data_IF_500440443583
#
_entry.id   IF_500440443583
#
_cell.length_a   1.000
_cell.length_b   1.000
_cell.length_c   1.000
_cell.angle_alpha   90.00
_cell.angle_beta   90.00
_cell.angle_gamma   90.00
#
_symmetry.space_group_name_H-M   'P 1'
#
loop_
_entity.id
_entity.type
_entity.pdbx_description
1 polymer ?
#
# COMPACT_ATOMS: atom_id res chain seq x y z
N UNK A 1 -7.59 -16.65 -4.36
CA UNK A 1 -7.50 -15.30 -4.96
C UNK A 1 -8.71 -14.68 -4.42
N UNK A 2 -8.17 -12.84 -4.07
CA UNK A 2 -9.63 -12.29 -3.26
C UNK A 2 -10.70 -12.88 -3.93
N UNK A 3 -11.57 -12.49 -2.77
CA UNK A 3 -13.36 -12.59 -3.66
C UNK A 3 -12.94 -11.01 -5.19
N UNK A 4 -13.11 -11.53 -6.27
CA UNK A 4 -13.28 -10.58 -7.16
C UNK A 4 -13.72 -9.01 -6.44
N UNK A 5 -13.56 -7.71 -7.09
CA UNK A 5 -14.21 -7.63 -7.10
C UNK A 5 -15.59 -7.46 -7.82
N UNK A 6 -16.48 -7.62 -7.47
CA UNK A 6 -18.24 -7.88 -8.30
C UNK A 6 -17.72 -7.43 -9.59
N UNK A 7 -17.74 -7.78 -10.74
CA UNK A 7 -17.05 -8.18 -12.26
C UNK A 7 -18.01 -6.84 -12.78
N UNK A 8 -17.47 -5.56 -13.11
CA UNK A 8 -18.48 -4.58 -13.38
C UNK A 8 -18.92 -5.34 -14.74
N UNK A 9 -20.05 -5.00 -15.19
CA UNK A 9 -20.64 -5.64 -16.37
C UNK A 9 -19.90 -4.92 -17.39
N UNK A 10 -18.71 -5.41 -18.16
CA UNK A 10 -18.08 -4.90 -19.26
C UNK A 10 -19.16 -5.29 -20.51
N UNK A 11 -19.93 -5.76 -20.48
CA UNK A 11 -20.51 -6.11 -21.69
C UNK A 11 -21.15 -4.67 -22.53
N UNK A 12 -21.02 -3.61 -22.06
CA UNK A 12 -21.23 -2.21 -22.67
C UNK A 12 -20.03 -1.39 -22.95
N UNK A 13 -19.00 -2.26 -22.78
CA UNK A 13 -17.47 -1.31 -22.78
C UNK A 13 -16.90 -1.61 -23.92
N UNK A 14 -17.10 -0.30 -24.72
CA UNK A 14 -16.72 -0.07 -25.97
C UNK A 14 -15.97 1.02 -26.93
N UNK A 15 -15.84 1.51 -25.76
CA UNK A 15 -14.52 2.58 -25.86
C UNK A 15 -13.19 2.19 -26.62
N UNK A 16 -12.54 2.06 -27.31
CA UNK A 16 -10.57 1.81 -27.65
C UNK A 16 -10.20 1.54 -26.41
N UNK A 17 -9.54 0.63 -26.20
CA UNK A 17 -8.06 0.31 -25.16
C UNK A 17 -7.34 0.98 -26.15
N UNK A 18 -5.71 1.11 -25.23
CA UNK A 18 -4.68 1.89 -25.84
C UNK A 18 -4.04 0.50 -26.78
N UNK A 19 -3.50 0.98 -27.92
CA UNK A 19 -3.20 -0.15 -28.96
C UNK A 19 -1.33 -0.39 -28.68
N UNK A 20 -0.58 0.66 -27.96
CA UNK A 20 0.37 0.68 -27.42
C UNK A 20 0.92 1.07 -26.20
N UNK A 21 1.97 0.16 -25.80
CA UNK A 21 2.61 0.98 -24.47
C UNK A 21 3.91 1.81 -25.11
N UNK A 22 4.04 3.04 -24.04
CA UNK A 22 5.01 4.25 -24.55
C UNK A 22 5.67 3.94 -22.91
N UNK A 23 6.71 3.34 -23.18
CA UNK A 23 7.82 3.16 -22.26
C UNK A 23 8.20 5.36 -21.78
N UNK A 24 9.00 5.01 -20.59
CA UNK A 24 9.19 6.33 -20.12
C UNK A 24 10.90 6.29 -20.26
N UNK A 25 11.74 7.23 -20.62
CA UNK A 25 13.17 7.15 -20.49
C UNK A 25 13.33 8.09 -19.24
N UNK A 26 12.26 8.71 -18.27
CA UNK A 26 12.39 9.38 -16.91
C UNK A 26 12.72 8.22 -16.09
N UNK A 27 13.95 9.03 -14.91
CA UNK A 27 14.54 8.05 -14.03
C UNK A 27 12.76 7.15 -12.78
N UNK A 28 12.69 6.70 -12.53
CA UNK A 28 11.54 6.45 -11.42
C UNK A 28 11.49 7.18 -10.28
N UNK A 29 10.17 7.62 -9.81
CA UNK A 29 9.90 8.88 -8.93
C UNK A 29 9.68 10.42 -10.06
N UNK A 30 10.14 10.17 -11.07
CA UNK A 30 10.01 11.83 -11.77
C UNK A 30 8.32 11.32 -11.99
N UNK A 31 7.92 13.58 -11.95
CA UNK A 31 6.78 13.14 -12.21
C UNK A 31 6.55 13.27 -13.81
N UNK A 32 5.40 12.92 -14.30
CA UNK A 32 5.20 12.40 -15.71
C UNK A 32 4.12 12.84 -15.91
N UNK A 33 4.08 14.14 -17.43
CA UNK A 33 2.57 15.47 -17.39
C UNK A 33 2.46 14.86 -19.28
N UNK A 34 0.97 15.17 -19.34
CA UNK A 34 0.60 14.73 -20.48
C UNK A 34 -0.77 15.63 -20.99
N UNK A 35 -0.95 15.86 -22.00
CA UNK A 35 -2.14 17.08 -22.14
C UNK A 35 -3.15 15.83 -22.66
N UNK A 36 -4.46 16.36 -22.71
CA UNK A 36 -5.52 15.36 -23.10
C UNK A 36 -5.64 14.30 -23.03
N UNK A 37 -5.02 13.31 -21.77
CA UNK A 37 -4.68 12.44 -21.23
C UNK A 37 -6.10 11.59 -20.58
N UNK A 38 -5.99 10.35 -20.56
CA UNK A 38 -7.02 9.66 -19.78
C UNK A 38 -6.44 9.08 -18.52
N UNK A 39 -7.61 8.75 -17.33
CA UNK A 39 -7.31 7.98 -16.60
C UNK A 39 -8.07 6.71 -16.49
N UNK A 40 -7.77 5.94 -16.07
CA UNK A 40 -9.18 4.90 -16.50
C UNK A 40 -9.09 3.66 -14.78
N UNK A 41 -9.80 3.64 -14.67
CA UNK A 41 -9.93 2.45 -13.31
C UNK A 41 -9.31 3.26 -11.87
N UNK A 42 -9.41 2.76 -10.41
CA UNK A 42 -9.29 2.59 -9.36
C UNK A 42 -7.85 2.13 -9.42
N UNK A 43 -6.80 1.19 -10.39
CA UNK A 43 -5.54 1.30 -10.62
C UNK A 43 -5.01 2.43 -11.42
N UNK A 44 -5.81 3.59 -11.81
CA UNK A 44 -4.81 4.97 -12.42
C UNK A 44 -4.29 4.29 -13.55
N UNK A 45 -4.80 3.88 -14.43
CA UNK A 45 -4.22 3.68 -15.68
C UNK A 45 -4.03 4.62 -16.61
N UNK A 46 -2.90 5.42 -16.75
CA UNK A 46 -2.36 6.41 -17.61
C UNK A 46 -2.65 6.23 -19.24
N UNK A 47 -3.24 6.91 -20.32
CA UNK A 47 -3.34 6.71 -21.53
C UNK A 47 -3.57 7.81 -21.99
N UNK A 48 -2.13 8.21 -22.83
CA UNK A 48 -2.18 9.50 -23.90
C UNK A 48 -3.12 9.80 -24.61
N UNK A 49 -2.84 11.18 -25.44
CA UNK A 49 -3.62 11.50 -26.45
C UNK A 49 -3.63 10.45 -27.76
N UNK A 50 -2.98 10.14 -28.03
CA UNK A 50 -2.55 9.09 -29.04
C UNK A 50 -3.11 7.76 -28.92
N UNK A 51 -3.91 7.53 -27.66
CA UNK A 51 -4.46 6.68 -27.36
C UNK A 51 -2.71 4.88 -26.74
N UNK A 52 -2.56 5.85 -26.09
CA UNK A 52 -0.64 4.62 -25.54
C UNK A 52 -0.51 4.83 -24.14
N UNK A 53 -0.74 3.64 -24.02
CA UNK A 53 -0.48 3.36 -22.52
C UNK A 53 0.55 3.61 -21.82
N UNK A 54 0.76 4.71 -20.69
CA UNK A 54 2.05 5.13 -20.31
C UNK A 54 2.61 4.52 -19.08
N UNK A 55 3.22 3.43 -19.54
CA UNK A 55 4.21 2.21 -18.80
C UNK A 55 4.35 3.20 -17.34
N UNK A 56 5.42 4.48 -17.51
CA UNK A 56 5.99 4.68 -16.16
C UNK A 56 4.91 5.48 -15.24
N UNK A 57 3.43 5.81 -15.43
CA UNK A 57 2.20 5.66 -14.82
C UNK A 57 1.17 5.11 -14.18
N UNK A 58 1.81 3.57 -15.36
CA UNK A 58 0.72 2.76 -15.15
C UNK A 58 1.39 1.09 -15.10
N UNK A 59 1.88 1.21 -13.49
CA UNK A 59 2.21 -0.08 -13.77
C UNK A 59 1.31 -1.49 -13.10
N UNK A 60 1.62 -2.77 -13.84
CA UNK A 60 0.96 -4.17 -13.31
C UNK A 60 1.65 -4.72 -12.69
N UNK A 61 1.46 -5.39 -11.12
CA UNK A 61 2.41 -6.52 -10.48
C UNK A 61 1.99 -7.91 -11.67
N UNK A 62 0.88 -7.93 -11.84
CA UNK A 62 1.15 -9.32 -12.57
C UNK A 62 0.71 -9.13 -14.35
N UNK A 63 1.63 -8.76 -14.81
CA UNK A 63 0.89 -8.23 -16.09
C UNK A 63 0.94 -9.66 -17.27
N UNK A 64 -0.11 -9.49 -17.94
CA UNK A 64 -0.17 -10.76 -18.73
C UNK A 64 0.89 -10.87 -19.93
N UNK A 65 0.67 -11.72 -20.89
CA UNK A 65 1.68 -11.86 -22.04
C UNK A 65 1.55 -10.49 -22.89
N UNK A 66 0.54 -9.55 -22.99
CA UNK A 66 0.35 -8.38 -23.96
C UNK A 66 0.57 -7.54 -23.32
N UNK A 67 1.40 -6.98 -21.86
CA UNK A 67 2.47 -6.64 -21.07
C UNK A 67 1.80 -5.78 -20.08
N UNK A 68 0.34 -5.82 -20.08
CA UNK A 68 -0.71 -5.02 -18.94
C UNK A 68 -1.98 -5.26 -19.52
N UNK A 69 -2.49 -5.47 -18.39
CA UNK A 69 -4.10 -6.17 -18.66
C UNK A 69 -5.00 -5.45 -19.08
N UNK A 70 -5.02 -4.13 -18.98
CA UNK A 70 -6.02 -2.86 -20.01
C UNK A 70 -5.62 -3.44 -21.70
N UNK A 71 -4.87 -4.08 -21.96
CA UNK A 71 -4.48 -4.39 -23.50
C UNK A 71 -5.53 -5.22 -23.88
N UNK A 72 -6.23 -6.36 -22.76
CA UNK A 72 -6.33 -7.58 -23.13
C UNK A 72 -8.00 -7.06 -22.73
N UNK A 73 -8.71 -5.67 -22.49
CA UNK A 73 -10.06 -5.97 -22.27
C UNK A 73 -10.82 -5.51 -23.85
N UNK A 74 -12.10 -5.96 -23.72
CA UNK A 74 -12.57 -5.76 -25.34
C UNK A 74 -13.22 -4.39 -25.81
N UNK A 75 -12.93 -3.52 -24.68
CA UNK A 75 -13.35 -1.81 -24.37
C UNK A 75 -12.89 -1.47 -23.09
N UNK A 76 -13.35 0.07 -23.54
CA UNK A 76 -13.29 0.57 -22.25
C UNK A 76 -14.55 1.19 -21.63
N UNK A 77 -15.14 1.53 -20.48
CA UNK A 77 -16.56 2.83 -20.41
C UNK A 77 -15.75 3.89 -21.28
N UNK A 78 -17.02 4.72 -21.53
CA UNK A 78 -17.03 6.16 -22.39
C UNK A 78 -16.11 7.15 -21.62
N UNK A 79 -15.01 7.47 -22.22
CA UNK A 79 -14.22 8.42 -21.16
C UNK A 79 -15.47 9.79 -20.63
N UNK A 80 -15.58 10.28 -19.13
CA UNK A 80 -16.24 11.62 -18.41
C UNK A 80 -14.98 12.01 -19.11
N UNK A 81 -15.35 13.49 -19.82
CA UNK A 81 -14.68 15.01 -19.96
C UNK A 81 -14.48 15.61 -18.22
N UNK A 82 -12.93 15.60 -18.36
CA UNK A 82 -13.17 16.71 -16.98
C UNK A 82 -11.88 17.47 -17.23
N UNK A 83 -12.39 18.72 -17.72
CA UNK A 83 -11.68 19.99 -17.72
C UNK A 83 -10.87 20.70 -16.55
N UNK A 84 -10.14 19.50 -16.10
CA UNK A 84 -8.79 20.12 -14.81
C UNK A 84 -7.20 19.30 -15.13
N UNK A 85 -6.42 19.97 -14.74
CA UNK A 85 -4.94 19.85 -14.37
C UNK A 85 -5.28 18.68 -13.21
N UNK A 86 -4.86 17.22 -13.34
CA UNK A 86 -5.21 16.22 -12.52
C UNK A 86 -4.03 15.50 -12.06
N UNK A 87 -4.22 15.37 -10.71
CA UNK A 87 -2.59 14.43 -10.38
C UNK A 87 -3.47 13.05 -9.78
N UNK A 88 -2.56 11.79 -10.85
CA UNK A 88 -3.03 10.66 -10.96
C UNK A 88 -2.20 9.90 -9.54
N UNK A 89 -2.48 9.48 -8.35
CA UNK A 89 -2.20 8.99 -7.35
C UNK A 89 -2.55 8.17 -7.35
N UNK A 90 -3.00 7.07 -7.70
CA UNK A 90 -3.40 5.86 -7.78
C UNK A 90 -1.98 4.98 -7.82
N UNK A 91 -1.96 3.32 -7.87
CA UNK A 91 -1.22 2.16 -7.69
C UNK A 91 -1.72 0.94 -7.90
N UNK A 92 -1.49 0.26 -8.48
CA UNK A 92 -2.14 -1.05 -8.52
C UNK A 92 -2.33 -1.62 -6.88
N UNK A 93 -3.56 -2.29 -6.29
CA UNK A 93 -3.97 -2.79 -5.49
C UNK A 93 -4.06 -2.11 -4.15
N UNK A 94 -3.48 -0.02 -4.41
CA UNK A 94 -3.86 0.85 -3.34
C UNK A 94 -5.19 0.43 -2.83
N UNK A 95 -6.18 0.53 -3.89
CA UNK A 95 -7.63 0.32 -3.65
C UNK A 95 -8.20 0.07 -2.22
N UNK A 96 -7.37 -1.21 -1.98
CA UNK A 96 -7.90 -1.75 -0.67
C UNK A 96 -6.63 -2.48 -0.06
N UNK A 97 -5.50 -1.83 -0.36
CA UNK A 97 -4.74 -2.97 0.16
C UNK A 97 -3.36 -1.21 0.84
N UNK A 98 -3.54 -1.18 2.44
CA UNK A 98 -2.87 -0.17 3.05
C UNK A 98 -1.73 -0.09 3.20
N UNK A 99 -0.71 -1.30 2.28
CA UNK A 99 0.67 -0.91 2.13
C UNK A 99 1.03 -0.20 0.99
N UNK A 100 0.10 -0.96 -0.15
CA UNK A 100 0.20 -0.09 -1.31
C UNK A 100 -0.10 1.40 -1.32
N UNK A 101 -0.90 1.79 -0.65
CA UNK A 101 -1.24 3.25 -0.01
C UNK A 101 -0.24 3.84 0.62
N UNK A 102 0.11 3.71 1.86
CA UNK A 102 1.23 4.31 2.63
C UNK A 102 2.68 4.38 1.88
N UNK A 103 3.24 2.83 1.64
CA UNK A 103 4.40 3.37 1.20
C UNK A 103 4.67 3.05 -0.39
N UNK A 104 3.48 2.68 -1.53
CA UNK A 104 4.03 2.78 -2.66
C UNK A 104 3.25 4.15 -3.11
N UNK A 105 2.13 4.53 -2.63
CA UNK A 105 1.37 5.39 -3.58
C UNK A 105 1.87 6.91 -2.93
N UNK A 106 1.79 7.26 -1.53
CA UNK A 106 1.70 8.31 -0.45
C UNK A 106 3.13 9.00 -1.05
N UNK A 107 4.25 8.23 -0.38
CA UNK A 107 5.46 9.10 -0.73
C UNK A 107 6.05 9.39 -1.94
N UNK A 108 5.17 9.25 -3.06
CA UNK A 108 5.73 10.09 -4.22
C UNK A 108 4.54 11.62 -4.40
N UNK A 109 4.57 11.47 -3.48
CA UNK A 109 3.84 13.41 -3.42
C UNK A 109 5.01 14.08 -2.61
N UNK A 110 6.08 13.81 -2.47
CA UNK A 110 7.10 14.57 -1.49
C UNK A 110 7.50 15.51 -2.16
N UNK A 111 8.00 14.92 -4.00
CA UNK A 111 8.56 16.20 -4.95
C UNK A 111 7.33 16.75 -5.38
N UNK A 112 5.99 16.99 -5.23
CA UNK A 112 5.33 17.82 -5.66
C UNK A 112 4.94 19.21 -5.24
N UNK A 113 4.20 20.18 -5.18
CA UNK A 113 3.41 20.92 -4.88
C UNK A 113 1.67 20.79 -5.32
N UNK A 114 1.12 19.94 -4.30
CA UNK A 114 -0.38 19.39 -4.17
C UNK A 114 -1.32 21.04 -4.69
N UNK A 115 -0.69 22.41 -4.62
CA UNK A 115 -1.31 23.26 -5.06
C UNK A 115 -1.59 23.87 -6.49
N UNK A 116 -0.57 23.05 -7.27
CA UNK A 116 -0.44 23.12 -8.65
C UNK A 116 -1.17 22.42 -9.14
N UNK A 117 -1.87 21.51 -9.10
CA UNK A 117 -3.52 20.62 -9.53
C UNK A 117 -4.87 20.91 -8.64
N UNK A 118 -5.85 20.54 -9.89
CA UNK A 118 -7.18 21.03 -9.99
C UNK A 118 -7.74 19.84 -9.04
N UNK A 119 -7.48 18.78 -9.32
CA UNK A 119 -8.05 17.80 -8.84
C UNK A 119 -6.90 16.64 -8.73
N UNK A 120 -7.18 15.17 -7.53
CA UNK A 120 -6.47 14.33 -7.07
C UNK A 120 -7.12 13.61 -7.77
N UNK A 121 -6.70 12.34 -8.45
CA UNK A 121 -7.26 11.15 -8.78
C UNK A 121 -7.31 9.63 -7.99
N UNK A 122 -7.83 9.60 -7.58
CA UNK A 122 -7.56 7.99 -6.57
C UNK A 122 -8.74 7.19 -6.11
N UNK A 123 -8.82 6.01 -5.61
CA UNK A 123 -9.19 5.36 -5.15
C UNK A 123 -10.13 5.88 -3.66
N UNK A 124 -11.57 5.87 -3.54
CA UNK A 124 -12.04 6.18 -2.24
C UNK A 124 -12.56 5.62 -1.91
N UNK A 125 -12.47 3.89 -1.62
CA UNK A 125 -13.43 2.88 -1.30
C UNK A 125 -12.91 2.50 0.37
N UNK A 126 -11.98 3.24 0.86
CA UNK A 126 -11.48 2.88 2.35
C UNK A 126 -11.09 3.74 2.83
N UNK A 127 -11.21 4.03 4.16
CA UNK A 127 -11.78 5.28 5.32
C UNK A 127 -9.96 5.67 4.98
N UNK A 128 -8.97 4.90 4.93
CA UNK A 128 -7.32 5.41 4.96
C UNK A 128 -7.09 6.03 3.63
N UNK A 129 -7.72 6.18 2.67
CA UNK A 129 -7.77 7.02 1.60
C UNK A 129 -8.37 8.40 1.71
N UNK A 130 -9.95 8.85 2.49
CA UNK A 130 -10.02 10.32 3.12
C UNK A 130 -8.82 10.59 4.07
N UNK A 131 -8.51 9.80 4.93
CA UNK A 131 -7.73 10.17 6.48
C UNK A 131 -6.11 10.43 5.68
N UNK A 132 -5.64 9.79 4.68
CA UNK A 132 -4.31 10.70 4.21
C UNK A 132 -4.56 11.80 3.24
N UNK A 133 -5.93 11.74 2.07
CA UNK A 133 -5.53 13.08 1.50
C UNK A 133 -6.25 14.65 2.84
N UNK A 134 -6.82 13.90 3.49
CA UNK A 134 -7.07 15.33 4.71
C UNK A 134 -5.68 15.39 5.37
N UNK A 135 -5.00 14.53 6.13
CA UNK A 135 -3.89 14.98 6.30
C UNK A 135 -2.71 15.55 5.35
N UNK A 136 -2.94 15.45 4.36
CA UNK A 136 -2.07 16.23 3.27
C UNK A 136 -2.82 17.31 2.81
N UNK A 137 -3.85 18.04 3.58
CA UNK A 137 -4.76 19.42 3.51
C UNK A 137 -4.92 19.17 1.76
N UNK A 138 -5.71 18.46 1.70
CA UNK A 138 -6.59 18.30 0.52
C UNK A 138 -7.47 17.91 0.62
N UNK A 139 -8.54 19.26 0.52
CA UNK A 139 -9.98 19.80 0.20
C UNK A 139 -11.13 18.33 -0.12
N UNK A 140 -12.23 18.05 0.06
CA UNK A 140 -12.46 17.31 -0.04
C UNK A 140 -13.49 17.66 -2.11
N UNK A 141 -13.40 18.75 -2.48
CA UNK A 141 -14.00 19.57 -3.28
C UNK A 141 -12.80 18.96 -4.54
N UNK A 142 -11.81 18.81 -4.02
CA UNK A 142 -10.56 18.45 -5.30
C UNK A 142 -10.16 16.71 -5.36
N UNK A 143 -11.54 15.72 -4.63
CA UNK A 143 -10.97 14.28 -4.67
C UNK A 143 -12.02 14.13 -6.01
N UNK A 144 -11.24 13.50 -6.72
CA UNK A 144 -11.44 12.89 -8.22
C UNK A 144 -11.54 11.04 -7.82
N UNK A 145 -12.79 10.80 -7.62
CA UNK A 145 -12.91 9.32 -6.94
C UNK A 145 -13.03 8.42 -8.31
N UNK A 146 -11.61 7.16 -8.59
CA UNK A 146 -11.42 6.78 -9.49
C UNK A 146 -12.35 4.62 -8.44
N UNK A 147 -12.92 4.28 -9.45
CA UNK A 147 -13.82 2.98 -9.56
C UNK A 147 -13.35 2.08 -10.27
N UNK A 148 -13.71 1.04 -10.45
CA UNK A 148 -12.98 0.12 -11.55
C UNK A 148 -13.49 0.18 -12.26
N UNK A 149 -14.52 1.11 -12.86
CA UNK A 149 -15.32 1.48 -14.14
C UNK A 149 -15.03 3.16 -14.95
N UNK A 150 -14.20 3.65 -14.03
CA UNK A 150 -13.74 4.74 -13.94
C UNK A 150 -13.27 5.10 -15.25
N UNK A 151 -13.40 5.90 -16.14
CA UNK A 151 -12.58 6.47 -17.54
C UNK A 151 -12.86 8.10 -17.46
N UNK A 152 -11.86 8.81 -17.08
CA UNK A 152 -12.02 10.35 -17.38
C UNK A 152 -10.98 10.76 -18.21
N UNK A 153 -11.15 11.69 -19.17
CA UNK A 153 -10.56 12.38 -19.83
C UNK A 153 -10.18 13.79 -19.43
N UNK A 154 -8.71 13.90 -19.28
CA UNK A 154 -8.77 15.39 -18.42
C UNK A 154 -8.11 15.80 -19.49
N UNK A 155 -8.04 17.48 -19.27
CA UNK A 155 -7.22 18.64 -19.85
C UNK A 155 -5.66 18.41 -19.54
N UNK A 156 -5.28 17.79 -18.41
CA UNK A 156 -3.97 17.39 -18.59
C UNK A 156 -3.71 16.60 -16.92
N UNK A 157 -3.14 15.51 -17.39
CA UNK A 157 -2.75 14.52 -16.12
C UNK A 157 -1.39 14.70 -15.51
N UNK A 158 -0.62 14.96 -14.34
CA UNK A 158 0.45 14.35 -14.17
C UNK A 158 0.18 13.10 -13.11
N UNK A 159 1.60 12.53 -12.80
CA UNK A 159 1.36 11.42 -12.05
C UNK A 159 2.92 11.22 -11.44
N UNK A 160 3.49 10.65 -10.61
CA UNK A 160 4.70 10.49 -10.26
C UNK A 160 5.09 9.33 -10.34
N UNK A 161 5.86 8.57 -11.49
CA UNK A 161 6.40 7.07 -11.98
C UNK A 161 6.57 6.45 -10.85
N UNK A 162 6.15 4.84 -10.42
CA UNK A 162 6.21 4.40 -9.12
C UNK A 162 7.76 4.13 -8.99
N UNK A 163 7.84 3.99 -7.62
CA UNK A 163 9.51 3.24 -7.25
C UNK A 163 9.18 1.89 -6.99
N UNK A 164 10.09 0.77 -7.52
CA UNK A 164 10.03 -0.42 -7.12
C UNK A 164 9.32 -0.98 -5.96
N UNK A 165 8.54 -1.88 -5.71
CA UNK A 165 7.16 -1.77 -4.64
C UNK A 165 8.59 -1.81 -3.26
N UNK A 166 7.80 -1.73 -2.20
CA UNK A 166 8.68 -1.46 -1.03
C UNK A 166 9.79 -0.94 -1.13
N UNK A 167 10.27 -0.14 -1.92
CA UNK A 167 11.31 0.82 -2.18
C UNK A 167 11.18 2.14 -1.86
N UNK A 168 10.27 2.52 -0.78
CA UNK A 168 10.80 3.86 -0.25
C UNK A 168 12.10 3.77 0.55
N UNK A 169 12.50 5.27 0.14
CA UNK A 169 13.47 5.98 1.12
C UNK A 169 13.69 6.90 2.09
N UNK A 170 14.38 7.02 2.52
CA UNK A 170 14.21 8.10 4.06
C UNK A 170 13.51 8.98 3.79
N UNK A 171 14.01 9.83 2.78
CA UNK A 171 12.98 11.12 2.11
C UNK A 171 11.68 10.82 2.23
N UNK A 172 11.13 9.58 1.53
CA UNK A 172 9.23 9.17 1.76
C UNK A 172 9.07 8.98 3.06
N UNK A 173 9.81 8.35 3.85
CA UNK A 173 9.94 8.28 5.66
C UNK A 173 9.03 8.95 6.55
N UNK A 174 10.60 10.18 5.96
CA UNK A 174 10.41 11.61 6.05
C UNK A 174 9.06 12.59 6.13
N UNK A 175 8.47 12.37 4.56
CA UNK A 175 7.08 12.76 3.79
C UNK A 175 6.34 12.32 4.88
N UNK A 176 5.73 10.83 5.18
CA UNK A 176 4.38 10.14 5.68
C UNK A 176 4.45 10.49 7.16
N UNK A 177 6.23 10.71 7.92
CA UNK A 177 5.69 11.14 9.50
C UNK A 177 5.57 12.46 9.73
N UNK A 178 6.02 13.38 8.64
CA UNK A 178 5.49 14.84 8.68
C UNK A 178 4.25 15.19 8.17
N UNK A 179 3.71 14.34 7.39
CA UNK A 179 2.40 14.34 6.81
C UNK A 179 1.58 13.74 7.85
N UNK A 180 1.81 13.04 8.63
CA UNK A 180 0.85 12.31 9.97
C UNK A 180 1.27 12.86 11.70
N UNK A 181 1.98 13.73 11.33
CA UNK A 181 2.85 14.38 12.16
C UNK A 181 3.31 13.70 13.49
N UNK A 182 3.76 12.59 13.00
CA UNK A 182 4.25 11.91 14.06
C UNK A 182 5.95 12.69 14.84
N UNK A 183 5.55 12.71 16.06
CA UNK A 183 6.37 13.20 17.06
C UNK A 183 7.21 11.57 17.93
N UNK A 184 8.91 12.15 17.50
CA UNK A 184 9.45 11.19 18.65
C UNK A 184 8.65 10.87 19.90
N UNK A 185 8.52 9.25 20.35
CA UNK A 185 7.93 9.09 21.41
C UNK A 185 9.66 8.16 22.19
N UNK A 186 9.14 7.58 22.95
CA UNK A 186 10.05 7.25 24.21
C UNK A 186 9.66 5.64 23.44
N UNK A 187 10.81 4.48 22.85
CA UNK A 187 9.66 3.17 23.07
C UNK A 187 9.68 2.30 24.35
N UNK A 188 8.58 2.33 24.23
CA UNK A 188 8.00 1.80 25.83
C UNK A 188 6.44 0.35 25.57
N UNK A 189 5.99 0.60 24.38
CA UNK A 189 4.75 -0.33 23.90
C UNK A 189 5.40 -1.59 23.71
N UNK A 190 5.04 -2.77 24.02
CA UNK A 190 5.54 -4.04 23.35
C UNK A 190 4.09 -4.38 23.06
N UNK A 191 4.02 -4.59 21.30
CA UNK A 191 2.99 -4.53 20.47
C UNK A 191 2.36 -5.73 19.90
N UNK A 192 1.29 -6.67 20.05
CA UNK A 192 1.82 -8.24 18.88
C UNK A 192 -0.01 -7.62 18.12
N UNK A 193 0.27 -7.77 16.61
CA UNK A 193 -1.14 -7.02 16.00
C UNK A 193 -1.57 -8.63 15.57
N UNK A 194 -2.28 -9.18 15.64
CA UNK A 194 -3.25 -9.87 15.58
C UNK A 194 -3.91 -9.80 13.99
N UNK A 195 -4.28 -11.25 13.42
CA UNK A 195 -4.68 -11.18 12.18
C UNK A 195 -5.96 -11.74 12.43
N UNK A 196 -6.36 -12.24 13.37
CA UNK A 196 -7.59 -13.16 13.54
C UNK A 196 -8.50 -12.17 12.87
N UNK A 197 -9.52 -11.19 12.62
CA UNK A 197 -10.18 -10.77 11.60
C UNK A 197 -9.73 -11.10 10.23
N UNK A 198 -8.07 -10.99 10.01
CA UNK A 198 -7.98 -10.78 8.64
C UNK A 198 -8.37 -12.18 7.37
N UNK A 199 -8.66 -12.25 6.35
CA UNK A 199 -9.03 -13.29 5.45
C UNK A 199 -7.95 -14.45 4.92
N UNK A 200 -6.75 -14.08 5.30
CA UNK A 200 -5.70 -14.77 4.95
C UNK A 200 -4.29 -14.72 5.96
N UNK A 201 -3.71 -15.88 6.26
CA UNK A 201 -2.38 -15.77 6.91
C UNK A 201 -2.50 -15.09 8.12
N UNK A 202 -3.64 -15.94 8.99
CA UNK A 202 -4.27 -15.92 10.22
C UNK A 202 -3.23 -17.13 11.14
N UNK A 203 -3.17 -16.20 12.06
CA UNK A 203 -2.14 -17.65 13.23
C UNK A 203 -3.15 -18.34 13.94
N UNK A 204 -3.48 -19.62 13.43
CA UNK A 204 -5.22 -20.48 13.92
C UNK A 204 -4.72 -20.62 15.70
N UNK A 205 -3.47 -20.65 16.18
CA UNK A 205 -3.15 -21.04 17.67
C UNK A 205 -2.64 -20.11 18.47
N UNK A 206 -3.55 -19.28 17.75
CA UNK A 206 -3.07 -17.76 18.69
C UNK A 206 -3.34 -17.42 20.03
N UNK A 207 -4.61 -18.33 20.65
CA UNK A 207 -5.31 -18.61 22.24
C UNK A 207 -3.51 -19.00 22.76
N UNK A 208 -2.84 -20.50 21.96
CA UNK A 208 -1.99 -21.09 22.47
C UNK A 208 -0.43 -20.31 22.58
N UNK A 209 -0.48 -18.95 21.69
CA UNK A 209 0.55 -17.78 21.88
C UNK A 209 0.41 -16.89 22.82
N UNK A 210 -0.96 -16.41 22.98
CA UNK A 210 -0.84 -15.25 23.80
C UNK A 210 -0.92 -15.49 25.34
N UNK A 211 -0.49 -16.83 25.83
CA UNK A 211 0.40 -16.98 27.30
C UNK A 211 1.83 -16.36 27.43
N UNK A 212 2.47 -16.99 26.45
CA UNK A 212 3.57 -15.96 26.28
C UNK A 212 3.90 -14.69 25.72
N UNK A 213 3.10 -14.12 24.72
CA UNK A 213 3.00 -12.87 25.05
C UNK A 213 2.50 -11.80 26.65
N UNK A 214 1.71 -11.95 27.12
CA UNK A 214 1.35 -11.56 27.95
C UNK A 214 2.07 -11.68 29.10
N UNK A 215 3.53 -13.02 29.24
CA UNK A 215 4.59 -12.66 30.48
C UNK A 215 5.22 -11.81 29.95
N UNK A 216 5.34 -11.25 29.04
CA UNK A 216 6.43 -10.68 28.08
C UNK A 216 6.00 -9.13 28.07
N UNK A 217 4.75 -8.94 28.67
CA UNK A 217 4.17 -7.52 28.51
C UNK A 217 3.42 -7.02 27.20
N UNK A 218 3.81 -8.10 26.50
CA UNK A 218 2.74 -7.39 25.07
C UNK A 218 1.38 -7.15 25.18
N UNK A 219 0.69 -6.16 24.78
CA UNK A 219 -0.50 -5.97 24.03
C UNK A 219 -1.08 -6.40 23.23
N UNK A 220 -1.97 -7.27 22.95
CA UNK A 220 -2.82 -7.57 21.28
C UNK A 220 -3.70 -7.05 20.87
N UNK A 221 -3.27 -6.23 19.82
CA UNK A 221 -4.23 -5.15 18.74
C UNK A 221 -4.46 -5.50 17.36
N UNK A 222 -5.88 -5.41 17.50
CA UNK A 222 -6.09 -5.67 16.04
C UNK A 222 -6.42 -4.26 15.21
N UNK A 223 -5.58 -3.63 14.06
CA UNK A 223 -5.98 -2.70 13.64
C UNK A 223 -6.78 -2.15 13.13
N UNK A 224 -7.48 -3.76 12.36
CA UNK A 224 -8.68 -2.84 11.67
C UNK A 224 -9.77 -2.19 12.02
N UNK A 225 -10.27 -1.06 11.73
CA UNK A 225 -11.04 -0.08 12.03
C UNK A 225 -10.45 1.11 13.10
N UNK A 226 -9.09 1.24 13.04
CA UNK A 226 -7.95 2.39 13.42
C UNK A 226 -7.95 2.89 12.36
N UNK A 227 -8.02 4.34 12.21
CA UNK A 227 -7.60 5.73 11.57
C UNK A 227 -5.98 5.55 11.39
N UNK A 228 -5.21 5.72 10.15
CA UNK A 228 -4.09 5.87 10.05
C UNK A 228 -3.04 6.84 11.61
N UNK A 229 -4.12 8.05 12.20
CA UNK A 229 -3.31 8.49 12.91
C UNK A 229 -3.29 7.82 14.06
N UNK A 230 -4.40 6.83 14.91
CA UNK A 230 -4.42 6.20 15.91
C UNK A 230 -3.41 4.65 15.57
N UNK A 231 -3.09 4.59 14.26
CA UNK A 231 -1.96 3.05 13.69
C UNK A 231 -0.89 3.97 14.17
N UNK A 232 -0.82 5.26 13.52
CA UNK A 232 0.81 5.58 13.86
C UNK A 232 1.13 5.93 15.18
N UNK A 233 0.02 6.61 16.22
CA UNK A 233 0.47 6.76 17.29
C UNK A 233 0.54 5.45 18.23
N UNK A 234 0.11 4.56 17.83
CA UNK A 234 0.50 2.80 18.40
C UNK A 234 1.96 2.38 18.19
N UNK A 235 2.03 2.49 16.99
CA UNK A 235 3.74 2.34 16.78
C UNK A 235 4.87 3.70 16.68
N UNK A 236 4.29 4.59 16.83
CA UNK A 236 5.23 5.71 17.69
C UNK A 236 6.11 5.19 18.79
N UNK A 237 5.29 4.92 20.05
CA UNK A 237 5.96 4.12 21.06
C UNK A 237 6.44 2.83 21.00
N UNK A 238 6.63 2.08 19.74
CA UNK A 238 6.83 0.66 19.51
C UNK A 238 7.87 0.78 20.49
N UNK A 239 8.31 -0.66 21.43
CA UNK A 239 9.53 -0.97 21.44
C UNK A 239 9.78 -2.02 20.76
N UNK A 240 8.83 -2.90 20.55
CA UNK A 240 8.67 -3.99 19.97
C UNK A 240 7.42 -4.64 19.26
N UNK A 241 7.94 -5.06 18.35
CA UNK A 241 5.93 -5.63 17.02
C UNK A 241 6.84 -6.99 17.06
N UNK A 242 5.06 -7.67 17.24
CA UNK A 242 5.25 -8.77 16.66
C UNK A 242 3.88 -9.22 16.08
N UNK A 243 4.29 -9.41 14.58
CA UNK A 243 2.89 -9.45 13.83
C UNK A 243 3.02 -10.68 12.77
N UNK A 244 2.30 -11.54 12.26
CA UNK A 244 1.64 -12.69 11.15
C UNK A 244 2.05 -11.35 9.86
N UNK A 245 2.75 -11.90 8.94
CA UNK A 245 2.82 -11.21 8.21
C UNK A 245 1.81 -10.51 6.79
N UNK A 246 1.72 -9.17 6.80
CA UNK A 246 0.69 -8.27 6.26
C UNK A 246 0.84 -6.62 6.76
N UNK A 247 -0.25 -6.17 5.27
CA UNK A 247 -0.66 -4.74 5.99
C UNK A 247 -0.11 -3.93 6.50
N UNK A 248 -0.14 -4.35 7.54
CA UNK A 248 -0.03 -3.71 9.05
C UNK A 248 1.08 -3.49 9.42
N UNK A 249 2.11 -3.88 8.92
CA UNK A 249 3.43 -3.56 9.22
C UNK A 249 4.18 -2.29 8.37
N UNK A 250 3.38 -1.88 7.10
CA UNK A 250 3.44 -0.60 6.88
C UNK A 250 3.65 0.19 7.95
N UNK A 251 3.02 -0.06 9.06
CA UNK A 251 3.05 1.20 10.31
C UNK A 251 4.30 0.96 10.85
N UNK A 252 5.24 0.51 10.53
CA UNK A 252 6.65 0.12 11.01
C UNK A 252 7.35 1.52 10.62
N UNK A 253 7.05 2.29 9.49
CA UNK A 253 7.35 3.48 9.23
C UNK A 253 7.00 4.70 9.94
N UNK A 254 6.37 4.39 10.92
CA UNK A 254 5.99 5.52 12.04
C UNK A 254 7.09 4.92 13.57
N UNK A 255 7.47 3.49 13.45
CA UNK A 255 8.00 3.09 14.50
C UNK A 255 9.54 4.19 15.02
N UNK A 256 10.06 3.90 15.61
CA UNK A 256 11.43 4.53 16.48
C UNK A 256 12.32 3.47 16.25
N UNK A 257 13.69 4.39 15.53
CA UNK A 257 14.77 3.22 15.57
C UNK A 257 14.92 2.26 16.00
N UNK A 258 15.08 2.46 17.42
CA UNK A 258 15.25 1.46 18.58
C UNK A 258 13.90 0.32 18.57
N UNK A 259 13.10 0.30 17.77
CA UNK A 259 12.03 -0.56 17.76
C UNK A 259 12.31 -2.15 17.19
N UNK A 260 11.78 -3.63 17.54
CA UNK A 260 12.30 -4.51 17.06
C UNK A 260 11.11 -4.77 16.18
N UNK A 261 11.02 -5.79 14.98
CA UNK A 261 9.97 -6.75 14.64
C UNK A 261 9.97 -8.00 14.72
N UNK A 262 9.76 -8.52 14.66
CA UNK A 262 9.40 -10.22 15.00
C UNK A 262 8.20 -10.42 13.68
N UNK A 263 8.34 -10.52 13.06
CA UNK A 263 7.47 -10.83 11.74
C UNK A 263 7.49 -12.49 11.58
N UNK A 264 6.13 -12.65 11.70
CA UNK A 264 5.14 -14.44 11.47
C UNK A 264 5.00 -14.81 9.98
N UNK A 265 6.04 -15.81 9.60
CA UNK A 265 5.73 -15.82 7.93
C UNK A 265 5.22 -17.54 7.85
N UNK A 266 4.11 -17.67 6.93
CA UNK A 266 3.92 -18.50 6.16
C UNK A 266 5.28 -19.25 5.55
N UNK A 267 5.80 -20.12 5.51
CA UNK A 267 7.37 -20.43 4.88
C UNK A 267 7.59 -20.64 3.92
N UNK A 268 6.65 -20.65 3.07
CA UNK A 268 6.54 -20.40 0.94
C UNK A 268 6.54 -19.45 0.85
N UNK A 269 6.03 -17.88 1.44
CA UNK A 269 6.57 -16.99 0.98
C UNK A 269 7.43 -16.28 1.37
N UNK A 270 8.39 -15.89 0.66
CA UNK A 270 9.55 -14.88 0.68
C UNK A 270 9.24 -13.39 -0.21
N UNK A 271 9.46 -12.81 1.10
CA UNK A 271 9.12 -10.99 0.78
C UNK A 271 10.42 -10.28 1.59
N UNK A 272 11.23 -9.70 1.12
CA UNK A 272 11.92 -8.60 1.86
C UNK A 272 11.74 -7.33 2.10
N UNK A 273 10.35 -7.00 1.76
CA UNK A 273 9.36 -5.64 1.41
C UNK A 273 9.93 -5.37 3.42
N UNK A 274 9.10 -5.57 4.27
CA UNK A 274 9.05 -5.10 5.30
C UNK A 274 10.79 -4.92 5.88
N UNK A 275 11.37 -6.36 5.95
CA UNK A 275 13.24 -6.40 6.28
C UNK A 275 13.79 -5.19 5.93
N UNK A 276 13.46 -4.82 4.13
CA UNK A 276 13.52 -3.51 3.15
C UNK A 276 13.04 -2.32 4.93
N UNK A 277 12.08 -1.77 5.06
CA UNK A 277 11.26 -1.24 5.32
C UNK A 277 11.82 -0.97 7.03
N UNK A 278 12.44 -2.18 7.39
CA UNK A 278 12.75 -1.83 8.81
C UNK A 278 14.30 -1.62 8.77
N UNK A 279 14.83 -1.95 8.07
CA UNK A 279 16.37 -1.53 7.50
C UNK A 279 16.26 -0.30 7.57
N UNK A 280 15.83 0.11 6.59
CA UNK A 280 15.63 1.79 6.33
C UNK A 280 15.11 2.79 7.85
N UNK A 281 14.23 2.43 8.18
CA UNK A 281 13.86 2.52 9.53
C UNK A 281 14.86 2.61 10.98
N UNK A 282 15.71 1.44 10.39
CA UNK A 282 16.85 1.57 12.09
C UNK A 282 16.38 0.59 12.45
N UNK A 283 15.16 -0.22 12.02
CA UNK A 283 14.62 -1.19 13.00
C UNK A 283 14.87 -2.47 12.93
N UNK A 284 15.50 -3.39 14.22
CA UNK A 284 15.96 -4.81 13.77
C UNK A 284 14.85 -5.57 13.43
N UNK A 285 15.08 -6.58 12.81
CA UNK A 285 13.93 -7.07 11.87
C UNK A 285 13.99 -8.57 12.19
N UNK A 286 13.57 -9.69 12.36
CA UNK A 286 13.79 -11.28 12.62
C UNK A 286 12.45 -11.97 12.33
N UNK A 287 12.82 -12.45 11.21
CA UNK A 287 11.27 -13.46 9.92
C UNK A 287 11.75 -14.53 10.69
N UNK A 288 10.26 -15.64 11.62
CA UNK A 288 10.12 -16.97 11.81
C UNK A 288 9.19 -16.98 10.83
N UNK A 289 9.83 -18.25 10.18
CA UNK A 289 8.79 -18.77 9.29
C UNK A 289 8.22 -19.93 9.88
N UNK A 290 6.66 -20.49 9.43
CA UNK A 290 5.65 -20.97 9.67
C UNK A 290 5.19 -22.20 8.36
N UNK A 291 4.91 -23.38 8.72
CA UNK A 291 4.53 -24.22 7.50
C UNK A 291 3.08 -23.80 7.39
N UNK A 292 2.84 -23.68 5.81
CA UNK A 292 1.77 -23.28 5.76
C UNK A 292 1.53 -24.01 4.09
N UNK A 293 0.43 -23.88 3.61
CA UNK A 293 -0.20 -24.53 2.47
C UNK A 293 -0.09 -23.92 0.99
N UNK A 294 0.18 -22.46 1.22
CA UNK A 294 0.79 -21.45 0.07
C UNK A 294 0.96 -20.16 0.95
N UNK A 295 1.04 -19.02 0.05
CA UNK A 295 1.78 -17.84 0.41
C UNK A 295 0.83 -17.34 1.12
N UNK A 296 -0.48 -17.09 1.06
CA UNK A 296 -1.63 -16.62 1.50
C UNK A 296 -2.76 -17.94 2.81
N UNK A 297 -1.59 -19.06 2.99
CA UNK A 297 -2.34 -19.98 4.05
C UNK A 297 -2.38 -19.10 5.60
N UNK A 298 -3.14 -19.54 6.00
CA UNK A 298 -3.20 -19.93 7.48
C UNK A 298 -2.24 -20.62 8.26
N UNK A 299 -1.58 -20.21 9.00
CA UNK A 299 -0.69 -21.59 9.73
C UNK A 299 -0.61 -21.17 11.30
N UNK A 300 0.59 -22.54 11.98
CA UNK A 300 0.37 -22.51 13.20
C UNK A 300 1.73 -22.63 13.69
N UNK A 301 2.48 -21.81 14.88
CA UNK A 301 3.67 -21.43 15.00
C UNK A 301 3.54 -22.95 16.15
N UNK A 302 4.64 -23.55 16.19
CA UNK A 302 5.70 -24.27 16.90
C UNK A 302 5.89 -24.04 18.20
N UNK A 303 4.76 -24.60 19.13
CA UNK A 303 4.52 -23.88 20.61
C UNK A 303 5.60 -24.36 21.50
N UNK A 304 6.84 -25.39 20.72
CA UNK A 304 7.92 -25.81 21.71
C UNK A 304 9.32 -24.73 21.25
N UNK A 305 9.20 -23.89 20.00
CA UNK A 305 10.45 -23.11 19.81
C UNK A 305 9.91 -21.91 19.97
N UNK A 306 8.98 -21.63 20.59
CA UNK A 306 8.47 -19.90 20.64
C UNK A 306 9.25 -19.57 22.00
N UNK A 307 9.76 -20.02 23.05
CA UNK A 307 10.17 -19.59 24.12
C UNK A 307 11.77 -19.21 23.30
N UNK A 308 12.61 -20.13 22.93
CA UNK A 308 13.72 -19.65 22.18
C UNK A 308 13.70 -18.52 21.13
N UNK A 309 12.87 -18.19 20.35
CA UNK A 309 12.36 -17.13 19.32
C UNK A 309 12.05 -16.42 20.16
N UNK A 310 11.28 -16.25 21.18
CA UNK A 310 11.09 -14.66 21.84
C UNK A 310 12.50 -14.22 22.49
N UNK A 311 13.10 -15.07 22.85
CA UNK A 311 14.22 -14.77 23.71
C UNK A 311 15.20 -14.37 22.83
N UNK A 312 15.50 -14.81 21.32
CA UNK A 312 16.69 -14.37 20.46
C UNK A 312 16.03 -12.59 19.70
N UNK A 313 14.88 -12.76 19.65
CA UNK A 313 14.06 -11.27 19.29
C UNK A 313 13.74 -10.45 20.38
N UNK A 314 13.82 -10.74 21.79
CA UNK A 314 14.42 -9.60 22.63
C UNK A 314 15.61 -9.20 23.40
N UNK A 315 16.62 -10.13 23.04
CA UNK A 315 18.06 -9.37 23.20
C UNK A 315 18.55 -8.84 22.47
#
# INVERSE_FOLDING_TARGET
MPPSSPHADRSSWNFPVPETIAQSTAPPGSPLSFAEARIFSHNGVVIDAENRLRAGLSPDFRPPPSGHRVLDYSGLPEPKPVDAHVLALATPACWKNYFHWIIDALPRLRSLDLRDFDLVCTPLGQPFHAEALEALDIPADRWLEATVDSHFLCRRVTGVSPLPIGAIDRDGISFLRDTFRIQPQAPSRRIYVSRSDAWRRRLLNEDDFQPFLRRLGFETVTITGLTIREQADLFSSAQAVIAPHGAALANLVFAPPACRVLELFPDNLHSPHFENLAAICGIRHIAHPSPAANIDGDFHLQLDLVPAVLERFLR
#
